data_IF_450626006842
#
_entry.id   IF_450626006842
#
_cell.length_a   1.000
_cell.length_b   1.000
_cell.length_c   1.000
_cell.angle_alpha   90.00
_cell.angle_beta   90.00
_cell.angle_gamma   90.00
#
_symmetry.space_group_name_H-M   'P 1'
#
loop_
_entity.id
_entity.type
_entity.pdbx_description
1 polymer ?
#
# COMPACT_ATOMS: atom_id res chain seq x y z
N UNK A 1 -45.73 -38.44 -20.18
CA UNK A 1 -45.69 -37.77 -19.08
C UNK A 1 -44.45 -37.14 -19.26
N UNK A 2 -44.30 -35.73 -20.42
CA UNK A 2 -43.71 -35.12 -20.71
C UNK A 2 -42.84 -33.73 -19.56
N UNK A 3 -42.23 -33.90 -18.94
CA UNK A 3 -41.44 -33.11 -18.29
C UNK A 3 -40.76 -32.10 -19.51
N UNK A 4 -41.55 -31.29 -20.27
CA UNK A 4 -40.55 -29.95 -21.25
C UNK A 4 -40.34 -29.71 -20.26
N UNK A 5 -38.90 -29.54 -20.47
CA UNK A 5 -37.45 -28.71 -20.08
C UNK A 5 -37.87 -27.47 -20.34
N UNK A 6 -38.45 -26.87 -19.34
CA UNK A 6 -38.65 -25.06 -19.71
C UNK A 6 -37.45 -24.04 -19.89
N UNK A 7 -37.16 -24.42 -20.84
CA UNK A 7 -35.60 -23.94 -21.37
C UNK A 7 -36.35 -22.55 -21.69
N UNK A 8 -37.47 -22.09 -21.71
CA UNK A 8 -37.73 -21.04 -22.61
C UNK A 8 -38.20 -19.56 -21.37
N UNK A 9 -37.70 -19.72 -19.83
CA UNK A 9 -37.49 -18.61 -19.42
C UNK A 9 -36.14 -18.27 -18.86
N UNK A 10 -35.50 -17.65 -20.22
CA UNK A 10 -34.16 -17.28 -20.26
C UNK A 10 -34.71 -15.95 -20.04
N UNK A 11 -35.15 -15.45 -18.39
CA UNK A 11 -35.39 -13.99 -17.86
C UNK A 11 -34.52 -13.11 -19.21
N UNK A 12 -35.20 -12.55 -19.82
CA UNK A 12 -34.24 -11.31 -20.43
C UNK A 12 -34.85 -10.12 -19.53
N UNK A 13 -34.13 -10.06 -18.27
CA UNK A 13 -34.12 -8.71 -17.62
C UNK A 13 -34.38 -7.42 -18.28
N UNK A 14 -35.65 -6.71 -17.81
CA UNK A 14 -36.28 -5.40 -18.40
C UNK A 14 -34.96 -4.54 -17.88
N UNK A 15 -34.52 -3.38 -19.25
CA UNK A 15 -33.70 -2.50 -18.99
C UNK A 15 -33.44 -1.95 -17.54
N UNK A 16 -35.02 -1.57 -16.61
CA UNK A 16 -34.91 -0.95 -15.56
C UNK A 16 -34.32 -2.11 -14.58
N UNK A 17 -34.57 -3.27 -14.87
CA UNK A 17 -33.66 -4.48 -14.11
C UNK A 17 -31.79 -4.56 -14.02
N UNK A 18 -31.85 -4.26 -15.09
CA UNK A 18 -30.09 -4.40 -15.95
C UNK A 18 -29.54 -2.92 -15.10
N UNK A 19 -30.39 -2.27 -15.13
CA UNK A 19 -29.27 -0.95 -15.25
C UNK A 19 -29.63 -0.78 -13.07
N UNK A 20 -30.86 -1.45 -12.39
CA UNK A 20 -31.03 -1.66 -10.70
C UNK A 20 -29.95 -2.65 -10.42
N UNK A 21 -29.68 -3.81 -11.06
CA UNK A 21 -28.78 -4.84 -10.95
C UNK A 21 -27.14 -4.39 -10.98
N UNK A 22 -27.30 -2.92 -12.10
CA UNK A 22 -25.88 -2.67 -12.12
C UNK A 22 -25.06 -1.10 -11.48
N UNK A 23 -26.28 -1.42 -10.58
CA UNK A 23 -26.32 0.06 -9.58
C UNK A 23 -26.10 -0.76 -8.15
N UNK A 24 -26.63 -1.58 -8.05
CA UNK A 24 -27.09 -2.47 -6.78
C UNK A 24 -25.62 -3.11 -6.76
N UNK A 25 -24.91 -3.54 -7.93
CA UNK A 25 -23.40 -4.34 -7.68
C UNK A 25 -22.52 -3.16 -7.40
N UNK A 26 -22.88 -1.84 -7.78
CA UNK A 26 -21.53 -0.53 -7.63
C UNK A 26 -22.17 -0.07 -6.36
N UNK A 27 -23.36 -0.15 -5.73
CA UNK A 27 -23.57 0.72 -4.64
C UNK A 27 -23.37 -0.39 -3.55
N UNK A 28 -23.43 -1.73 -3.67
CA UNK A 28 -22.79 -2.72 -2.35
C UNK A 28 -21.30 -2.86 -2.57
N UNK A 29 -20.83 -2.18 -3.23
CA UNK A 29 -18.95 -2.11 -3.24
C UNK A 29 -18.68 -3.10 -4.17
N UNK A 30 -19.59 -4.06 -5.01
CA UNK A 30 -19.14 -5.11 -5.68
C UNK A 30 -18.07 -5.15 -6.76
N UNK A 31 -16.87 -4.11 -6.60
CA UNK A 31 -15.35 -4.45 -7.05
C UNK A 31 -15.25 -5.95 -6.44
N UNK A 32 -15.83 -7.04 -6.79
CA UNK A 32 -15.20 -8.17 -6.55
C UNK A 32 -13.94 -8.65 -7.06
N UNK A 33 -12.99 -7.52 -7.96
CA UNK A 33 -12.19 -8.04 -9.08
C UNK A 33 -11.51 -6.82 -9.49
N UNK A 34 -11.44 -5.18 -8.73
CA UNK A 34 -10.94 -3.99 -9.25
C UNK A 34 -10.26 -3.58 -7.82
N UNK A 35 -10.34 -4.55 -6.77
CA UNK A 35 -9.35 -3.75 -5.21
C UNK A 35 -8.01 -3.36 -5.86
N UNK A 36 -7.39 -2.81 -5.30
CA UNK A 36 -5.99 -2.27 -5.23
C UNK A 36 -5.18 -2.76 -4.84
N UNK A 37 -3.93 -3.44 -5.42
CA UNK A 37 -2.96 -4.25 -4.74
C UNK A 37 -2.73 -4.35 -3.21
N UNK A 38 -3.41 -5.04 -2.21
CA UNK A 38 -2.41 -5.50 -0.54
C UNK A 38 -1.60 -5.40 -0.78
N UNK A 39 -0.40 -5.72 -1.33
CA UNK A 39 1.03 -5.17 -1.11
C UNK A 39 1.05 -3.58 -1.29
N UNK A 40 0.43 -2.70 -1.96
CA UNK A 40 0.51 -1.25 -2.39
C UNK A 40 -0.11 -0.88 -0.93
N UNK A 41 -1.60 -1.40 -0.51
CA UNK A 41 -1.84 -0.97 0.34
C UNK A 41 -0.85 -0.66 1.83
N UNK A 42 -0.75 -2.12 1.94
CA UNK A 42 0.67 -2.43 3.17
C UNK A 42 1.18 -1.74 3.34
N UNK A 43 1.99 -1.81 2.20
CA UNK A 43 3.02 -0.68 1.85
C UNK A 43 2.98 0.41 1.97
N UNK A 44 2.29 1.25 1.88
CA UNK A 44 1.45 2.77 1.83
C UNK A 44 1.41 2.41 3.32
N UNK A 45 1.18 2.03 4.49
CA UNK A 45 0.74 1.99 5.86
C UNK A 45 2.11 2.31 6.12
N UNK A 46 3.12 1.43 5.99
CA UNK A 46 4.44 1.42 6.50
C UNK A 46 5.24 2.55 6.25
N UNK A 47 5.21 3.22 5.18
CA UNK A 47 5.37 4.20 4.76
C UNK A 47 4.81 5.38 5.49
N UNK A 48 3.79 5.71 5.74
CA UNK A 48 3.16 6.82 6.41
C UNK A 48 3.58 6.95 8.20
N UNK A 49 3.48 5.67 8.63
CA UNK A 49 4.35 5.90 9.80
C UNK A 49 5.76 6.18 9.71
N UNK A 50 6.36 5.70 8.94
CA UNK A 50 7.93 6.13 8.88
C UNK A 50 8.03 7.31 8.55
N UNK A 51 7.36 8.41 8.01
CA UNK A 51 7.13 9.75 7.68
C UNK A 51 7.31 10.40 8.98
N UNK A 52 6.60 9.83 10.08
CA UNK A 52 6.40 10.51 11.29
C UNK A 52 7.77 10.06 12.08
N UNK A 53 7.98 8.68 11.80
CA UNK A 53 9.42 8.56 12.65
C UNK A 53 10.67 9.56 12.02
N UNK A 54 10.52 9.73 10.47
CA UNK A 54 11.87 10.07 10.09
C UNK A 54 11.42 12.06 10.17
N UNK A 55 10.78 12.42 10.72
CA UNK A 55 10.27 13.79 10.89
C UNK A 55 10.57 13.68 12.90
N UNK A 56 10.47 12.92 13.68
CA UNK A 56 11.37 12.83 14.81
C UNK A 56 12.98 13.03 14.64
N UNK A 57 13.09 11.61 13.89
CA UNK A 57 14.75 11.68 13.59
C UNK A 57 15.46 13.09 13.44
N UNK A 58 14.37 13.50 12.21
CA UNK A 58 14.78 15.23 12.04
C UNK A 58 15.07 16.00 13.33
N UNK A 59 13.29 16.21 14.02
CA UNK A 59 13.77 17.04 14.95
C UNK A 59 14.96 16.53 16.02
N UNK A 60 14.94 15.20 16.71
CA UNK A 60 16.23 15.28 17.50
C UNK A 60 17.49 15.38 16.88
N UNK A 61 17.52 14.60 15.29
CA UNK A 61 19.42 15.29 15.21
C UNK A 61 19.52 16.63 15.43
N UNK A 62 18.61 17.72 15.28
CA UNK A 62 18.64 19.55 15.17
C UNK A 62 18.40 18.92 17.13
N UNK A 63 17.91 19.25 17.67
CA UNK A 63 17.61 19.28 19.16
C UNK A 63 18.55 18.50 20.03
N UNK A 64 19.92 17.38 19.07
CA UNK A 64 21.02 16.88 20.01
C UNK A 64 22.10 17.62 18.98
N UNK A 65 22.41 18.70 18.49
CA UNK A 65 23.19 19.73 17.53
C UNK A 65 24.03 18.27 16.92
N UNK A 66 23.73 17.58 16.04
CA UNK A 66 24.64 16.38 15.88
C UNK A 66 25.55 17.08 14.36
N UNK A 67 25.02 18.08 14.01
CA UNK A 67 25.28 18.32 12.89
C UNK A 67 26.22 19.51 13.19
N UNK A 68 27.16 20.73 12.61
CA UNK A 68 27.66 21.84 12.35
C UNK A 68 27.36 22.45 11.05
N UNK A 69 26.95 23.42 10.41
CA UNK A 69 25.67 24.45 11.51
C UNK A 69 24.55 23.21 11.71
N UNK A 70 23.71 23.62 12.94
CA UNK A 70 22.58 23.28 13.71
C UNK A 70 21.62 22.48 12.71
N UNK A 71 21.70 23.81 11.87
CA UNK A 71 20.24 24.11 10.56
C UNK A 71 20.38 22.59 9.73
N UNK A 72 21.42 21.85 9.49
CA UNK A 72 21.53 21.10 8.61
C UNK A 72 20.99 19.48 9.08
N UNK A 73 20.71 19.27 10.56
CA UNK A 73 19.95 17.99 11.21
C UNK A 73 18.02 18.64 10.63
N UNK A 74 17.89 19.79 10.82
CA UNK A 74 16.20 20.12 10.36
C UNK A 74 15.83 19.73 8.69
N UNK A 75 17.18 20.45 7.57
CA UNK A 75 17.26 20.13 6.24
C UNK A 75 17.34 18.67 6.22
N UNK A 76 18.11 17.93 6.65
CA UNK A 76 18.05 16.62 6.90
C UNK A 76 17.26 15.97 6.79
N UNK A 77 16.36 15.89 7.95
CA UNK A 77 15.30 14.93 8.44
C UNK A 77 14.01 15.99 7.70
N UNK A 78 13.89 16.98 7.20
CA UNK A 78 12.80 17.88 5.89
C UNK A 78 12.92 17.06 4.59
N UNK A 79 14.12 16.84 4.22
CA UNK A 79 14.33 15.89 2.57
C UNK A 79 13.69 14.74 2.89
N UNK A 80 14.06 13.91 4.30
CA UNK A 80 13.72 12.55 4.66
C UNK A 80 12.22 12.35 4.19
N UNK A 81 11.70 13.10 5.12
CA UNK A 81 10.42 13.48 4.83
C UNK A 81 9.63 13.59 3.55
N UNK A 82 10.27 14.83 2.94
CA UNK A 82 10.10 14.87 1.74
C UNK A 82 9.95 13.63 0.67
N UNK A 83 11.24 12.90 1.11
CA UNK A 83 11.33 11.73 0.10
C UNK A 83 10.26 10.26 0.15
N UNK A 84 9.75 10.51 1.44
CA UNK A 84 9.08 10.08 2.26
C UNK A 84 7.55 10.31 1.30
N UNK A 85 7.43 11.38 1.44
CA UNK A 85 6.00 11.47 0.55
C UNK A 85 6.56 11.52 -0.65
N UNK A 86 6.97 11.79 -1.38
CA UNK A 86 7.48 11.35 -2.62
C UNK A 86 7.10 9.54 -2.84
N UNK A 87 7.72 9.04 -1.89
CA UNK A 87 7.58 7.59 -2.12
C UNK A 87 5.86 6.64 -2.25
N UNK A 88 4.78 7.58 -1.11
CA UNK A 88 3.91 7.24 -1.12
C UNK A 88 3.15 8.05 -2.42
N UNK A 89 3.42 9.18 -2.66
CA UNK A 89 2.88 9.72 -4.09
C UNK A 89 3.09 8.92 -4.89
N UNK A 90 4.24 8.14 -5.35
CA UNK A 90 4.40 7.45 -6.38
C UNK A 90 3.74 5.83 -6.47
N UNK A 91 3.67 5.54 -4.55
CA UNK A 91 3.43 4.16 -4.65
C UNK A 91 1.81 3.99 -5.23
N UNK A 92 1.26 4.90 -5.70
CA UNK A 92 -0.20 4.65 -6.23
C UNK A 92 -0.18 4.87 -7.79
N UNK A 93 0.76 5.17 -8.26
CA UNK A 93 0.68 5.37 -9.69
C UNK A 93 2.26 4.53 -10.38
N UNK A 94 3.27 3.89 -9.48
CA UNK A 94 3.99 2.95 -10.27
C UNK A 94 4.67 2.14 -9.31
N UNK A 95 5.58 1.25 -10.04
CA UNK A 95 6.61 0.25 -9.00
C UNK A 95 7.42 1.32 -8.38
N UNK A 96 7.47 2.57 -9.15
CA UNK A 96 8.58 3.12 -8.49
C UNK A 96 8.62 3.56 -6.69
N UNK A 97 7.59 3.44 -6.59
CA UNK A 97 6.97 3.48 -5.10
C UNK A 97 7.48 2.42 -4.37
N UNK A 98 8.19 1.15 -4.86
CA UNK A 98 8.56 -0.12 -4.01
C UNK A 98 10.26 0.88 -3.84
N UNK A 99 11.21 1.13 -4.99
CA UNK A 99 12.13 1.62 -5.22
C UNK A 99 12.42 2.69 -4.52
N UNK A 100 11.57 3.80 -4.32
CA UNK A 100 12.10 5.04 -3.11
C UNK A 100 11.57 4.31 -2.16
N UNK A 101 10.55 3.93 -1.53
CA UNK A 101 10.48 3.04 0.02
C UNK A 101 11.73 2.20 0.55
N UNK A 102 12.41 1.87 -0.48
CA UNK A 102 13.92 0.83 -0.20
C UNK A 102 14.99 1.65 -0.19
N UNK A 103 15.09 3.25 -0.69
CA UNK A 103 15.71 4.28 -0.51
C UNK A 103 15.66 4.84 0.73
N UNK A 104 13.99 5.14 1.27
CA UNK A 104 13.79 5.82 2.62
C UNK A 104 14.26 4.71 3.61
N UNK A 105 14.24 3.31 3.50
CA UNK A 105 14.37 2.22 4.40
C UNK A 105 15.93 2.16 4.91
N UNK A 106 17.08 2.42 3.48
CA UNK A 106 18.52 2.53 3.80
C UNK A 106 19.04 3.51 4.51
N UNK A 107 17.72 4.82 4.08
CA UNK A 107 18.14 5.98 4.84
C UNK A 107 18.00 6.31 6.37
N UNK A 108 16.73 5.59 6.56
CA UNK A 108 16.51 5.22 7.68
C UNK A 108 17.90 4.87 8.89
N UNK A 109 18.07 3.63 8.24
CA UNK A 109 19.18 2.94 8.56
C UNK A 109 20.08 3.34 8.77
N UNK A 110 20.91 4.50 7.97
CA UNK A 110 21.93 5.04 8.11
C UNK A 110 21.69 6.29 8.79
N UNK A 111 20.41 7.06 9.30
CA UNK A 111 20.00 7.79 10.61
C UNK A 111 20.87 6.77 12.09
N UNK A 112 20.39 5.60 11.86
CA UNK A 112 20.72 5.04 13.28
C UNK A 112 22.01 4.75 13.40
N UNK A 113 22.87 5.41 12.49
CA UNK A 113 24.65 5.19 12.79
C UNK A 113 24.86 6.48 13.48
N UNK A 114 23.91 7.46 13.52
CA UNK A 114 24.17 8.73 14.46
C UNK A 114 22.77 8.87 15.56
N UNK A 115 22.09 8.17 15.38
CA UNK A 115 20.79 7.96 16.52
C UNK A 115 20.85 5.98 16.91
N UNK A 116 21.84 5.65 17.56
CA UNK A 116 21.22 4.36 17.79
C UNK A 116 20.16 3.96 18.40
N UNK A 117 19.64 4.66 19.18
CA UNK A 117 18.16 4.30 19.47
C UNK A 117 16.75 4.23 18.21
N UNK A 118 17.52 4.78 16.98
CA UNK A 118 16.50 4.19 15.98
C UNK A 118 16.60 3.19 15.22
N UNK A 119 17.88 2.26 15.67
CA UNK A 119 17.91 1.23 15.15
C UNK A 119 16.94 0.19 15.40
N UNK A 120 16.19 0.17 16.62
CA UNK A 120 15.51 -0.73 16.89
C UNK A 120 13.98 -0.71 15.63
N UNK A 121 13.62 0.29 15.52
CA UNK A 121 12.68 0.91 14.61
C UNK A 121 12.84 0.73 13.41
N UNK A 122 14.23 1.38 12.77
CA UNK A 122 14.57 0.92 11.81
C UNK A 122 14.76 -0.86 11.13
N UNK A 123 15.16 -1.35 12.09
CA UNK A 123 14.94 -3.05 11.98
C UNK A 123 13.32 -3.34 12.10
N UNK A 124 12.76 -2.65 12.78
CA UNK A 124 10.92 -3.13 13.39
C UNK A 124 10.10 -2.89 11.96
N UNK A 125 10.08 -1.50 10.69
CA UNK A 125 9.54 -1.27 10.06
C UNK A 125 10.41 -1.88 8.90
N UNK A 126 12.22 -2.20 9.02
CA UNK A 126 12.52 -2.46 7.59
C UNK A 126 11.70 -3.68 7.66
N UNK A 127 11.81 -4.60 8.56
CA UNK A 127 10.42 -6.57 8.41
C UNK A 127 9.87 -6.24 8.13
N UNK A 128 9.04 -4.91 8.63
CA UNK A 128 7.54 -5.14 8.60
C UNK A 128 7.56 -5.03 6.77
N UNK A 129 8.55 -3.66 6.17
CA UNK A 129 8.41 -3.26 4.73
C UNK A 129 8.26 -4.48 3.61
N UNK A 130 9.72 -5.40 4.36
CA UNK A 130 10.17 -6.50 3.47
C UNK A 130 9.11 -7.51 3.70
N UNK A 131 7.98 -7.54 4.97
CA UNK A 131 7.06 -8.47 4.82
C UNK A 131 5.56 -8.06 3.85
N UNK A 132 5.50 -6.62 4.23
CA UNK A 132 4.69 -6.33 3.58
C UNK A 132 4.81 -6.71 1.96
N UNK A 133 5.99 -6.74 1.62
CA UNK A 133 6.18 -6.56 0.17
C UNK A 133 6.13 -8.42 -0.39
N UNK A 134 6.63 -9.53 0.86
CA UNK A 134 6.37 -10.93 -0.04
C UNK A 134 4.93 -11.36 0.41
N UNK A 135 4.99 -10.82 1.62
CA UNK A 135 2.75 -11.47 1.44
C UNK A 135 1.75 -10.81 1.11
N UNK A 136 2.07 -9.16 0.60
CA UNK A 136 1.26 -8.96 -0.16
C UNK A 136 1.05 -9.40 -1.53
N UNK A 137 2.45 -9.41 -2.28
CA UNK A 137 2.26 -10.44 -3.10
C UNK A 137 2.14 -11.38 -3.27
N UNK A 138 2.24 -12.27 -2.61
CA UNK A 138 1.47 -13.65 -2.48
C UNK A 138 0.42 -13.67 -2.56
N UNK A 139 -0.70 -12.54 -1.42
CA UNK A 139 -1.78 -12.35 -1.50
C UNK A 139 -2.70 -11.63 -2.77
N UNK A 140 -1.89 -11.13 -3.44
CA UNK A 140 -2.82 -10.83 -4.77
C UNK A 140 -2.44 -11.63 -5.89
N UNK A 141 -1.60 -12.32 -5.78
CA UNK A 141 -1.49 -13.77 -6.82
C UNK A 141 -2.63 -14.29 -6.51
N UNK A 142 -2.89 -14.90 -5.14
CA UNK A 142 -4.13 -15.50 -4.65
C UNK A 142 -5.39 -14.97 -5.54
N UNK A 143 -5.75 -13.95 -5.16
CA UNK A 143 -6.72 -13.01 -5.11
C UNK A 143 -7.04 -13.04 -6.53
N UNK A 144 -5.78 -12.50 -7.77
CA UNK A 144 -5.81 -12.52 -9.42
C UNK A 144 -6.15 -14.16 -9.41
N UNK A 145 -5.95 -15.29 -9.14
CA UNK A 145 -6.61 -16.65 -9.59
C UNK A 145 -7.76 -16.94 -8.97
N UNK A 146 -8.16 -16.38 -8.15
CA UNK A 146 -9.86 -16.37 -7.49
C UNK A 146 -10.33 -15.90 -8.52
N UNK A 147 -10.01 -14.63 -8.92
CA UNK A 147 -10.55 -13.98 -10.17
C UNK A 147 -10.86 -14.18 -11.21
N UNK A 148 -9.90 -15.20 -11.80
CA UNK A 148 -9.52 -15.89 -12.81
C UNK A 148 -10.88 -17.58 -13.35
N UNK A 149 -10.79 -18.27 -11.89
CA UNK A 149 -11.80 -19.21 -11.96
C UNK A 149 -13.34 -18.58 -12.36
N UNK A 150 -13.50 -18.83 -13.31
CA UNK A 150 -15.50 -18.45 -13.42
C UNK A 150 -16.16 -19.54 -12.69
N UNK A 151 -17.37 -18.72 -12.29
CA UNK A 151 -18.14 -19.49 -11.09
C UNK A 151 -18.45 -20.75 -12.24
N UNK A 152 -18.37 -21.68 -11.12
CA UNK A 152 -18.38 -23.20 -11.74
C UNK A 152 -19.95 -23.36 -10.99
N UNK A 153 -20.96 -23.29 -12.37
CA UNK A 153 -21.99 -23.86 -11.61
C UNK A 153 -22.20 -25.00 -11.61
#
# INVERSE_FOLDING_TARGET
MAIQRQDDDELKLSPSERIAFNSATRISGGRAGQGGSTQKALASITLGFELVILFLVGLTLFGLNVFQPKEAGLIAGAVLCLLCVLALAFMRRSNLGIVIGWIVQILLFACAIWLPGVLIVALMFGGLWVFCLFKGAQIDRMKAQWAAEPPTE
#
